data_IF_476094984896
#
_entry.id   IF_476094984896
#
_cell.length_a   1.000
_cell.length_b   1.000
_cell.length_c   1.000
_cell.angle_alpha   90.00
_cell.angle_beta   90.00
_cell.angle_gamma   90.00
#
_symmetry.space_group_name_H-M   'P 1'
#
loop_
_entity.id
_entity.type
_entity.pdbx_description
1 polymer ?
#
# COMPACT_ATOMS: atom_id res chain seq x y z
N UNK A 1 -6.13 6.28 21.16
CA UNK A 1 -6.07 6.29 19.91
C UNK A 1 -5.21 7.41 19.67
N UNK A 2 -3.98 7.40 19.31
CA UNK A 2 -3.04 8.97 18.57
C UNK A 2 -4.07 9.46 17.14
N UNK A 3 -4.25 10.61 17.22
CA UNK A 3 -5.00 11.64 15.88
C UNK A 3 -4.45 11.33 14.65
N UNK A 4 -3.00 10.37 14.87
CA UNK A 4 -2.12 10.37 13.66
C UNK A 4 -2.54 9.22 12.39
N UNK A 5 -3.62 8.42 12.64
CA UNK A 5 -3.48 7.38 11.51
C UNK A 5 -5.54 7.46 12.30
N UNK A 6 -6.11 7.09 11.00
CA UNK A 6 -7.58 6.89 11.43
C UNK A 6 -7.85 5.96 9.93
N UNK A 7 -8.68 4.96 10.32
CA UNK A 7 -9.43 4.02 9.05
C UNK A 7 -10.66 4.81 8.45
N UNK A 8 -10.67 4.86 7.62
CA UNK A 8 -12.05 5.30 6.43
C UNK A 8 -12.72 4.00 6.23
N UNK A 9 -13.96 4.74 6.39
CA UNK A 9 -15.25 3.36 6.18
C UNK A 9 -15.37 2.95 4.96
N UNK A 10 -16.08 1.72 4.60
CA UNK A 10 -16.03 1.35 3.38
C UNK A 10 -17.13 2.30 2.19
N UNK A 11 -18.32 2.60 3.31
CA UNK A 11 -19.19 3.30 2.85
C UNK A 11 -18.97 4.62 2.28
N UNK A 12 -18.15 5.04 2.80
CA UNK A 12 -17.34 6.58 2.46
C UNK A 12 -16.42 6.67 1.31
N UNK A 13 -15.99 5.34 0.91
CA UNK A 13 -15.24 5.47 -0.54
C UNK A 13 -16.61 4.98 -1.48
N UNK A 14 -17.39 4.35 -1.17
CA UNK A 14 -18.28 3.75 -2.16
C UNK A 14 -18.96 5.23 -2.65
N UNK A 15 -19.41 6.38 -1.88
CA UNK A 15 -20.20 7.30 -2.11
C UNK A 15 -19.09 7.99 -2.77
N UNK A 16 -17.87 8.36 -2.17
CA UNK A 16 -16.78 9.22 -3.42
C UNK A 16 -16.91 8.37 -4.73
N UNK A 17 -16.55 7.08 -5.00
CA UNK A 17 -16.99 6.72 -6.49
C UNK A 17 -18.02 6.51 -7.16
N UNK A 18 -19.12 6.70 -6.33
CA UNK A 18 -20.94 7.02 -7.15
C UNK A 18 -20.78 8.32 -7.29
N UNK A 19 -19.97 9.09 -6.34
CA UNK A 19 -20.27 10.95 -6.90
C UNK A 19 -18.91 10.72 -7.98
N UNK A 20 -18.30 9.80 -8.51
CA UNK A 20 -17.52 10.13 -9.47
C UNK A 20 -16.20 10.94 -8.79
N UNK A 21 -15.73 10.90 -7.62
CA UNK A 21 -14.51 11.94 -7.02
C UNK A 21 -13.43 10.77 -7.16
N UNK A 22 -12.16 11.32 -6.06
CA UNK A 22 -11.14 11.08 -6.00
C UNK A 22 -10.85 10.18 -4.45
N UNK A 23 -9.95 9.54 -4.18
CA UNK A 23 -9.29 10.02 -2.62
C UNK A 23 -8.98 11.48 -2.27
N UNK A 24 -8.97 11.62 -1.34
CA UNK A 24 -9.04 12.91 -0.37
C UNK A 24 -8.20 12.74 0.70
N UNK A 25 -7.42 14.07 1.34
CA UNK A 25 -6.71 13.79 2.06
C UNK A 25 -6.95 13.36 3.08
N UNK A 26 -6.61 13.25 4.12
CA UNK A 26 -7.29 12.85 5.65
C UNK A 26 -7.72 13.69 6.50
N UNK A 27 -6.99 14.86 6.21
CA UNK A 27 -8.08 16.30 6.90
C UNK A 27 -9.33 16.38 6.49
N UNK A 28 -9.22 16.22 4.60
CA UNK A 28 -10.37 16.48 4.03
C UNK A 28 -11.94 15.48 4.14
N UNK A 29 -11.57 14.22 4.98
CA UNK A 29 -12.23 12.86 5.30
C UNK A 29 -12.85 13.34 6.73
N UNK A 30 -14.68 13.85 6.17
CA UNK A 30 -15.48 14.39 7.34
C UNK A 30 -15.28 13.20 8.57
N UNK A 31 -15.72 13.86 9.80
CA UNK A 31 -15.59 12.90 10.80
C UNK A 31 -16.30 11.71 10.89
N UNK A 32 -17.28 11.49 10.58
CA UNK A 32 -18.57 10.39 10.44
C UNK A 32 -17.76 8.99 9.40
N UNK A 33 -16.96 9.46 8.40
CA UNK A 33 -16.06 8.75 7.84
C UNK A 33 -15.40 7.92 8.04
N UNK A 34 -14.36 8.05 9.37
CA UNK A 34 -13.57 7.61 10.14
C UNK A 34 -14.09 7.30 11.42
N UNK A 35 -13.35 5.79 11.53
CA UNK A 35 -13.21 5.02 12.75
C UNK A 35 -13.30 5.48 13.94
N UNK A 36 -14.07 5.34 14.70
CA UNK A 36 -14.05 5.46 16.34
C UNK A 36 -13.01 4.64 17.10
N UNK A 37 -12.32 4.79 18.33
CA UNK A 37 -11.36 4.29 18.26
C UNK A 37 -11.58 2.74 19.02
N UNK A 38 -12.79 2.25 19.11
CA UNK A 38 -12.80 1.20 20.04
C UNK A 38 -13.75 0.00 19.08
N UNK A 39 -13.56 0.33 17.25
CA UNK A 39 -14.50 -0.19 16.08
C UNK A 39 -13.29 -0.89 15.68
N UNK A 40 -12.10 -1.02 15.62
CA UNK A 40 -10.91 -1.64 15.04
C UNK A 40 -10.82 -3.14 15.29
N UNK A 41 -11.61 -3.55 16.84
CA UNK A 41 -12.09 -4.85 17.17
C UNK A 41 -13.18 -5.58 16.91
N UNK A 42 -13.98 -4.92 16.02
CA UNK A 42 -15.58 -5.75 16.09
C UNK A 42 -15.23 -5.33 13.96
N UNK A 43 -14.72 -5.01 13.21
CA UNK A 43 -15.28 -4.45 12.04
C UNK A 43 -13.91 -5.35 11.47
N UNK A 44 -14.17 -5.85 10.01
CA UNK A 44 -13.01 -6.05 9.32
C UNK A 44 -12.22 -5.09 8.84
N UNK A 45 -10.71 -5.28 8.49
CA UNK A 45 -10.08 -4.38 8.34
C UNK A 45 -9.57 -4.35 6.79
N UNK A 46 -9.15 -3.71 6.26
CA UNK A 46 -8.69 -3.59 4.55
C UNK A 46 -7.51 -2.76 4.91
N UNK A 47 -6.51 -3.40 4.52
CA UNK A 47 -4.95 -2.20 4.34
C UNK A 47 -4.66 -2.19 2.66
N UNK A 48 -5.28 -0.89 2.25
CA UNK A 48 -4.57 -1.08 0.79
C UNK A 48 -3.20 -0.06 0.50
N UNK A 49 -2.63 -1.08 -0.01
CA UNK A 49 -1.01 -0.68 -0.66
C UNK A 49 -1.36 -0.56 -2.24
N UNK A 50 -1.01 0.66 -2.37
CA UNK A 50 -0.85 1.30 -3.95
C UNK A 50 0.27 2.30 -4.22
N UNK A 51 0.04 2.29 -5.65
CA UNK A 51 1.12 3.36 -6.04
C UNK A 51 -0.06 4.37 -6.41
N UNK A 52 1.29 5.80 -5.95
CA UNK A 52 1.04 7.02 -6.54
C UNK A 52 0.91 7.22 -8.14
N UNK A 53 0.12 7.67 -8.53
CA UNK A 53 -0.01 7.86 -9.97
C UNK A 53 0.59 9.13 -10.60
N UNK A 54 0.53 10.45 -9.98
CA UNK A 54 1.68 11.28 -10.14
C UNK A 54 2.64 11.85 -9.27
N UNK A 55 3.54 12.50 -8.72
CA UNK A 55 4.20 13.12 -8.01
C UNK A 55 3.01 14.00 -7.00
N UNK A 56 1.88 14.46 -7.69
CA UNK A 56 0.91 15.73 -6.70
C UNK A 56 -0.01 15.21 -5.99
N UNK A 57 -0.49 13.79 -6.59
CA UNK A 57 -1.65 13.26 -6.00
C UNK A 57 -1.52 11.39 -6.45
N UNK A 58 -1.97 10.53 -5.77
CA UNK A 58 -1.88 8.99 -5.88
C UNK A 58 -3.01 8.61 -6.57
N UNK A 59 -4.30 9.98 -6.99
CA UNK A 59 -5.38 9.51 -7.89
C UNK A 59 -6.07 10.50 -8.27
N UNK A 60 -5.01 11.47 -9.31
CA UNK A 60 -5.69 12.55 -9.68
C UNK A 60 -7.00 12.82 -10.55
N UNK A 61 -7.07 11.53 -10.86
CA UNK A 61 -8.78 11.14 -11.89
C UNK A 61 -9.95 10.55 -11.14
N UNK A 62 -9.56 10.22 -9.78
CA UNK A 62 -10.53 8.84 -9.62
C UNK A 62 -10.31 7.43 -9.75
N UNK A 63 -9.15 6.74 -10.62
CA UNK A 63 -8.99 5.78 -10.98
C UNK A 63 -8.86 4.58 -10.23
N UNK A 64 -8.08 5.22 -8.93
CA UNK A 64 -7.20 4.49 -8.17
C UNK A 64 -8.74 3.96 -7.27
N UNK A 65 -9.72 5.34 -6.88
CA UNK A 65 -11.00 5.04 -5.81
C UNK A 65 -11.51 3.88 -5.85
N UNK A 66 -11.93 4.20 -7.57
CA UNK A 66 -12.82 2.52 -8.29
C UNK A 66 -11.93 1.88 -8.54
N UNK A 67 -10.65 1.48 -8.43
CA UNK A 67 -10.09 -0.02 -8.60
C UNK A 67 -10.07 -0.29 -7.00
N UNK A 68 -9.92 0.25 -6.27
CA UNK A 68 -10.03 0.32 -4.20
C UNK A 68 -11.22 -0.95 -4.17
N UNK A 69 -12.07 0.46 -4.67
CA UNK A 69 -13.90 0.36 -4.22
C UNK A 69 -14.69 -1.37 -4.78
N UNK A 70 -14.48 -1.26 -5.72
CA UNK A 70 -14.82 -2.73 -7.06
C UNK A 70 -14.11 -3.83 -6.30
N UNK A 71 -12.45 -3.72 -5.59
CA UNK A 71 -11.72 -4.91 -4.61
C UNK A 71 -12.63 -5.14 -3.44
N UNK A 72 -12.79 -4.59 -2.74
CA UNK A 72 -13.57 -4.30 -1.44
C UNK A 72 -15.01 -4.89 -1.53
N UNK A 73 -15.96 -4.79 -2.94
CA UNK A 73 -16.98 -5.34 -3.21
C UNK A 73 -16.99 -6.48 -3.89
N UNK A 74 -15.65 -6.81 -4.16
CA UNK A 74 -15.56 -8.57 -4.50
C UNK A 74 -15.06 -9.55 -3.47
N UNK A 75 -14.34 -8.75 -2.32
CA UNK A 75 -14.35 -9.57 -0.92
C UNK A 75 -15.51 -8.97 0.18
N UNK A 76 -16.50 -8.91 -0.55
CA UNK A 76 -17.97 -8.82 0.36
C UNK A 76 -17.84 -7.49 1.41
N UNK A 77 -16.98 -6.36 1.24
CA UNK A 77 -16.84 -5.72 2.53
C UNK A 77 -18.51 -5.11 2.87
N UNK A 78 -18.38 -4.89 4.26
CA UNK A 78 -19.55 -4.21 4.48
C UNK A 78 -19.00 -2.26 4.66
N UNK A 79 -20.25 -1.88 4.80
CA UNK A 79 -19.95 -0.78 4.78
C UNK A 79 -19.70 -0.12 5.80
N UNK A 80 -19.58 -0.85 7.28
CA UNK A 80 -18.93 -0.70 8.22
C UNK A 80 -17.76 -1.47 8.20
N UNK A 81 -17.36 -1.65 7.43
CA UNK A 81 -15.97 -2.22 7.61
C UNK A 81 -14.72 -1.04 7.45
N UNK A 82 -13.60 -1.28 8.08
CA UNK A 82 -12.66 -0.14 7.84
C UNK A 82 -11.66 -0.59 6.64
N UNK A 83 -11.11 0.56 6.23
CA UNK A 83 -9.85 0.92 5.23
C UNK A 83 -9.08 1.53 5.53
N UNK A 84 -7.52 1.23 5.73
CA UNK A 84 -6.28 1.62 5.74
C UNK A 84 -5.98 2.28 4.41
N UNK A 85 -5.45 3.59 4.57
CA UNK A 85 -5.08 4.35 3.24
C UNK A 85 -4.30 5.17 3.19
N UNK A 86 -3.02 4.97 2.66
CA UNK A 86 -2.01 6.12 3.53
C UNK A 86 -2.24 7.13 3.52
N UNK A 87 -3.22 7.55 1.93
CA UNK A 87 -3.67 8.98 1.32
C UNK A 87 -4.46 9.79 2.29
N UNK A 88 -5.46 8.90 3.05
CA UNK A 88 -6.46 9.12 3.46
C UNK A 88 -6.42 8.91 4.65
N UNK A 89 -5.64 7.92 5.53
CA UNK A 89 -5.31 7.37 6.89
C UNK A 89 -4.76 8.46 7.88
N UNK A 90 -3.57 8.82 7.39
CA UNK A 90 -2.09 9.42 7.98
C UNK A 90 -2.14 11.11 7.76
N UNK A 91 -2.14 11.85 9.06
CA UNK A 91 -2.04 12.91 8.72
C UNK A 91 -1.07 13.51 8.60
N UNK A 92 -0.84 14.46 7.53
CA UNK A 92 -0.27 14.61 6.41
C UNK A 92 0.44 16.53 6.89
N UNK A 93 1.47 16.64 7.47
CA UNK A 93 1.20 18.66 8.01
C UNK A 93 0.81 19.04 6.57
N UNK A 94 0.21 19.22 6.33
CA UNK A 94 0.07 21.04 5.64
C UNK A 94 1.11 21.87 5.60
N UNK A 95 2.19 21.75 5.06
CA UNK A 95 3.00 23.07 5.23
C UNK A 95 2.25 24.38 5.99
N UNK A 96 2.49 24.09 7.45
CA UNK A 96 2.03 25.62 7.84
C UNK A 96 3.14 26.16 7.69
N UNK A 97 2.98 27.46 6.68
CA UNK A 97 4.22 27.92 6.17
C UNK A 97 4.94 28.92 8.18
N UNK A 98 6.29 27.82 8.36
CA UNK A 98 6.61 28.28 8.87
C UNK A 98 8.23 27.92 8.72
N UNK A 99 8.85 28.95 8.14
CA UNK A 99 10.04 29.33 8.09
C UNK A 99 10.86 29.07 9.19
N UNK A 100 11.57 27.69 9.16
CA UNK A 100 12.88 27.49 9.30
C UNK A 100 14.06 28.06 8.50
N UNK A 101 14.18 29.01 8.54
CA UNK A 101 15.64 29.78 8.08
C UNK A 101 16.58 28.63 8.50
N UNK A 102 17.35 27.95 7.96
CA UNK A 102 18.21 27.11 8.20
C UNK A 102 19.33 27.93 7.04
N UNK A 103 20.07 28.97 7.48
CA UNK A 103 21.15 29.74 6.78
C UNK A 103 22.61 28.88 6.69
N UNK A 104 22.64 28.76 5.23
CA UNK A 104 24.42 28.26 4.55
C UNK A 104 24.14 29.50 2.95
N UNK A 105 25.11 30.38 3.42
CA UNK A 105 24.85 31.21 2.32
C UNK A 105 26.08 30.49 1.43
N UNK A 106 25.34 31.20 0.39
CA UNK A 106 26.48 31.19 -0.93
C UNK A 106 26.26 32.29 -1.80
N UNK A 107 26.29 33.55 -2.09
CA UNK A 107 26.43 34.52 -3.12
C UNK A 107 25.83 34.09 -4.71
N UNK A 108 25.35 34.33 -5.63
CA UNK A 108 25.64 34.93 -6.54
C UNK A 108 24.42 35.13 -7.45
N UNK A 109 24.67 36.55 -7.86
CA UNK A 109 24.14 37.46 -8.64
C UNK A 109 23.66 37.09 -10.28
N UNK A 110 22.47 37.75 -10.79
CA UNK A 110 22.19 37.37 -12.25
C UNK A 110 20.34 37.51 -12.41
N UNK A 111 20.54 38.47 -13.22
CA UNK A 111 18.95 38.66 -13.84
C UNK A 111 18.09 38.29 -14.73
N UNK A 112 16.96 38.46 -14.67
CA UNK A 112 15.57 38.44 -15.89
C UNK A 112 15.50 36.56 -16.15
N UNK A 113 14.38 36.74 -16.36
CA UNK A 113 12.98 37.54 -16.79
C UNK A 113 11.78 36.35 -15.86
N UNK A 114 10.62 37.60 -15.79
CA UNK A 114 9.31 37.01 -14.86
C UNK A 114 8.92 35.45 -15.23
N UNK A 115 8.95 34.67 -14.21
CA UNK A 115 7.88 33.07 -14.87
C UNK A 115 6.39 33.48 -14.66
N UNK A 116 6.02 33.14 -15.71
CA UNK A 116 4.58 32.55 -15.62
C UNK A 116 4.13 32.02 -14.13
N UNK A 117 3.44 32.56 -13.60
CA UNK A 117 2.59 32.68 -12.50
C UNK A 117 2.16 30.67 -12.14
N UNK A 118 3.18 30.07 -12.34
CA UNK A 118 3.10 28.19 -11.92
C UNK A 118 2.19 28.45 -10.12
N UNK A 119 0.86 27.80 -10.55
CA UNK A 119 -0.27 27.49 -9.72
C UNK A 119 1.20 27.27 -8.39
N UNK A 120 0.98 27.95 -7.07
CA UNK A 120 1.45 27.65 -6.04
C UNK A 120 1.02 25.91 -5.33
N UNK A 121 0.11 25.67 -5.92
CA UNK A 121 -0.73 24.48 -4.79
C UNK A 121 -0.10 23.35 -5.37
N UNK A 122 1.36 22.81 -6.50
CA UNK A 122 1.99 22.12 -5.99
C UNK A 122 2.95 21.50 -5.20
N UNK A 123 2.94 21.83 -3.89
CA UNK A 123 3.91 22.01 -3.17
C UNK A 123 3.80 19.99 -2.88
N UNK A 124 4.71 19.43 -3.29
CA UNK A 124 5.00 17.79 -3.06
C UNK A 124 4.65 17.44 -2.02
N UNK A 125 3.41 15.66 -1.65
CA UNK A 125 3.58 15.82 -0.32
C UNK A 125 4.87 15.29 0.27
N UNK A 126 5.63 16.10 1.70
CA UNK A 126 6.30 15.68 2.44
C UNK A 126 5.86 14.05 3.19
N UNK A 127 6.38 13.29 2.55
CA UNK A 127 6.35 11.85 3.39
C UNK A 127 6.28 11.91 4.24
N UNK A 128 6.47 11.99 4.95
CA UNK A 128 6.86 11.62 6.69
C UNK A 128 7.84 10.43 7.27
N UNK A 129 8.82 10.99 7.13
CA UNK A 129 10.36 9.71 7.19
C UNK A 129 9.61 9.55 8.62
N UNK A 130 9.28 8.29 8.75
CA UNK A 130 8.99 8.01 10.47
C UNK A 130 10.34 8.16 11.25
N UNK A 131 11.02 7.91 11.00
CA UNK A 131 12.55 8.34 11.77
C UNK A 131 11.86 9.84 12.38
N UNK A 132 11.25 11.09 12.00
CA UNK A 132 11.07 12.19 12.55
C UNK A 132 10.02 12.30 13.25
N UNK A 133 9.14 11.04 13.13
CA UNK A 133 7.99 10.95 14.70
C UNK A 133 8.90 10.84 16.05
N UNK A 134 7.99 11.65 16.79
CA UNK A 134 8.47 11.30 17.86
C UNK A 134 8.53 9.52 18.48
N UNK A 135 9.30 9.37 19.32
CA UNK A 135 9.10 7.92 19.79
C UNK A 135 7.97 7.63 20.42
N UNK A 136 6.93 8.57 20.90
CA UNK A 136 5.36 7.74 21.16
C UNK A 136 4.57 7.71 19.73
N UNK A 137 4.86 8.41 18.64
CA UNK A 137 4.40 8.22 17.72
C UNK A 137 4.94 7.14 16.85
N UNK A 138 5.94 6.96 16.57
CA UNK A 138 6.76 5.50 16.33
C UNK A 138 6.05 4.39 16.94
N UNK A 139 6.16 4.30 18.45
CA UNK A 139 5.19 3.07 18.98
C UNK A 139 4.10 3.06 18.24
N UNK A 140 3.00 4.31 18.44
CA UNK A 140 1.77 4.27 17.98
C UNK A 140 1.89 3.39 16.94
N UNK A 141 2.56 4.30 15.66
CA UNK A 141 2.44 3.36 14.04
C UNK A 141 3.24 2.04 14.47
N UNK A 142 3.90 1.86 14.88
CA UNK A 142 4.38 -0.01 15.17
C UNK A 142 2.84 -0.60 15.70
N UNK A 143 2.52 -0.26 16.93
CA UNK A 143 1.64 -1.13 17.17
C UNK A 143 0.44 -1.00 16.09
N UNK A 144 -0.05 -0.13 15.31
CA UNK A 144 -1.02 -0.13 14.39
C UNK A 144 -0.92 -0.82 13.32
N UNK A 145 0.27 -0.91 12.77
CA UNK A 145 1.05 -1.41 11.74
C UNK A 145 1.07 -3.16 11.75
N UNK A 146 1.27 -3.29 13.46
CA UNK A 146 1.60 -5.07 14.25
C UNK A 146 -0.37 -5.51 13.70
N UNK A 147 -1.19 -4.43 14.35
CA UNK A 147 -2.61 -4.42 14.19
C UNK A 147 -3.39 -4.72 12.75
N UNK A 148 -2.91 -3.87 11.71
CA UNK A 148 -3.32 -3.82 10.40
C UNK A 148 -3.14 -5.77 10.03
N UNK A 149 -1.41 -5.83 10.05
CA UNK A 149 -0.46 -7.28 9.45
C UNK A 149 -1.52 -8.32 10.25
N UNK A 150 -1.38 -8.42 11.43
CA UNK A 150 -1.88 -9.90 12.30
C UNK A 150 -3.15 -9.47 13.17
N UNK A 151 -3.74 -8.91 12.91
CA UNK A 151 -5.43 -9.12 13.39
C UNK A 151 -5.82 -10.06 12.69
N UNK A 152 -6.69 -10.73 13.08
CA UNK A 152 -7.02 -12.31 12.26
C UNK A 152 -8.54 -11.59 11.20
N UNK A 153 -8.90 -10.68 11.51
CA UNK A 153 -10.34 -10.11 10.53
C UNK A 153 -9.40 -9.22 9.56
N UNK A 154 -8.14 -8.62 9.42
CA UNK A 154 -7.17 -7.96 8.29
C UNK A 154 -6.88 -8.68 7.03
N UNK A 155 -7.13 -8.03 6.17
CA UNK A 155 -6.80 -8.40 5.14
C UNK A 155 -6.00 -6.97 4.10
N UNK A 156 -4.89 -7.46 3.55
CA UNK A 156 -4.34 -6.25 2.64
C UNK A 156 -4.50 -7.25 1.00
N UNK A 157 -4.96 -5.47 0.77
CA UNK A 157 -5.72 -5.32 -1.07
C UNK A 157 -4.11 -4.79 -1.58
N UNK A 158 -3.72 -5.43 -2.38
CA UNK A 158 -2.56 -4.75 -3.45
C UNK A 158 -3.04 -3.96 -4.58
N UNK A 159 -3.42 -2.87 -4.73
CA UNK A 159 -3.85 -2.33 -5.95
C UNK A 159 -2.62 -1.95 -7.44
N UNK A 160 -1.99 -2.59 -7.58
CA UNK A 160 -0.78 -2.69 -8.51
C UNK A 160 -1.14 -2.25 -9.94
N UNK A 161 -2.32 -2.21 -10.35
CA UNK A 161 -2.50 -1.60 -12.47
C UNK A 161 -2.66 -0.53 -11.76
N UNK A 162 -2.38 0.76 -12.75
CA UNK A 162 -2.05 1.51 -13.16
C UNK A 162 -3.23 1.95 -14.49
N UNK A 163 -3.44 3.05 -14.85
CA UNK A 163 -4.09 3.87 -15.73
C UNK A 163 -3.21 3.79 -16.87
N UNK A 164 -3.61 3.10 -17.89
CA UNK A 164 -3.10 3.48 -19.59
C UNK A 164 -2.14 4.48 -19.20
N UNK A 165 -1.16 4.52 -20.12
CA UNK A 165 0.10 5.49 -20.03
C UNK A 165 0.82 6.12 -19.17
N UNK A 166 0.33 6.16 -17.79
CA UNK A 166 1.12 6.15 -16.95
C UNK A 166 2.43 5.15 -16.31
N UNK A 167 3.84 5.87 -17.15
CA UNK A 167 4.87 5.01 -16.73
C UNK A 167 5.45 4.96 -15.59
N UNK A 168 5.34 3.81 -14.82
CA UNK A 168 5.96 4.24 -13.09
C UNK A 168 7.40 2.94 -13.08
N UNK A 169 7.75 3.82 -12.33
CA UNK A 169 9.14 2.20 -11.21
C UNK A 169 8.57 1.44 -11.08
N UNK A 170 8.92 0.08 -11.24
CA UNK A 170 8.11 -0.88 -10.71
C UNK A 170 7.89 -1.35 -9.74
N UNK A 171 6.41 -1.75 -9.18
CA UNK A 171 6.25 -1.47 -7.77
C UNK A 171 7.33 -2.04 -6.56
N UNK A 172 8.00 -3.40 -7.04
CA UNK A 172 9.10 -3.48 -6.66
C UNK A 172 10.01 -2.72 -5.70
N UNK A 173 10.46 -1.72 -6.69
CA UNK A 173 11.27 -0.74 -6.47
C UNK A 173 10.80 0.62 -4.93
N UNK A 174 9.89 0.32 -5.20
CA UNK A 174 9.10 1.04 -4.03
C UNK A 174 9.09 0.30 -2.45
N UNK A 175 9.70 0.82 -1.57
CA UNK A 175 10.11 0.06 -0.32
C UNK A 175 9.37 -0.01 0.35
N UNK A 176 8.26 0.71 0.50
CA UNK A 176 6.65 0.56 1.60
C UNK A 176 6.33 -0.26 0.51
N UNK A 177 6.16 -0.07 -0.09
CA UNK A 177 4.62 -1.19 -1.25
C UNK A 177 5.61 -2.73 -0.94
N UNK A 178 6.66 -2.50 -1.19
CA UNK A 178 6.88 -3.99 -1.28
C UNK A 178 7.27 -4.60 0.16
N UNK A 179 7.35 -3.62 1.62
CA UNK A 179 7.43 -4.13 2.73
C UNK A 179 5.89 -4.71 3.08
N UNK A 180 4.98 -3.52 2.62
CA UNK A 180 3.41 -4.14 3.17
C UNK A 180 3.60 -5.36 2.62
N UNK A 181 3.54 -5.60 1.18
CA UNK A 181 3.12 -6.79 0.48
C UNK A 181 3.76 -8.01 0.93
N UNK A 182 5.25 -8.12 1.38
CA UNK A 182 6.00 -8.95 1.92
C UNK A 182 5.45 -9.37 4.08
N UNK A 183 5.29 -8.32 4.50
CA UNK A 183 4.36 -8.68 5.78
C UNK A 183 3.13 -9.11 5.86
N UNK A 184 2.35 -8.73 5.09
CA UNK A 184 0.67 -9.37 4.35
C UNK A 184 1.45 -10.75 4.11
N UNK A 185 2.07 -11.01 3.16
CA UNK A 185 2.10 -12.50 2.58
C UNK A 185 2.51 -13.22 3.54
N UNK A 186 3.56 -13.66 4.49
CA UNK A 186 3.44 -13.61 5.64
C UNK A 186 2.65 -13.59 6.73
N UNK A 187 2.00 -12.65 6.89
CA UNK A 187 0.39 -13.09 7.89
C UNK A 187 -0.23 -14.04 7.34
N UNK A 188 -0.51 -14.17 5.95
CA UNK A 188 -1.93 -14.68 5.12
C UNK A 188 -3.01 -13.64 4.69
N UNK A 189 -2.56 -12.78 5.54
CA UNK A 189 -3.89 -12.15 5.14
C UNK A 189 -3.78 -11.18 4.00
N UNK A 190 -3.06 -11.49 3.04
CA UNK A 190 -2.96 -10.62 1.35
C UNK A 190 -3.90 -11.18 0.34
N UNK A 191 -4.65 -10.26 -0.01
CA UNK A 191 -5.52 -10.45 -1.51
C UNK A 191 -5.30 -10.18 -2.34
N UNK A 192 -4.75 -10.74 -3.43
CA UNK A 192 -4.06 -9.96 -4.87
C UNK A 192 -5.19 -9.84 -5.78
N UNK A 193 -4.96 -9.41 -6.77
CA UNK A 193 -5.34 -8.77 -8.18
C UNK A 193 -4.73 -9.81 -9.27
N UNK A 194 -3.59 -9.98 -9.16
CA UNK A 194 -2.93 -10.70 -10.03
C UNK A 194 -1.80 -12.04 -9.85
N UNK A 195 -1.88 -13.30 -10.65
CA UNK A 195 -0.34 -13.76 -10.65
C UNK A 195 0.46 -13.49 -10.38
N UNK A 196 0.89 -12.40 -11.16
CA UNK A 196 2.73 -11.49 -10.84
C UNK A 196 3.09 -11.28 -10.05
N UNK A 197 1.87 -10.80 -8.81
CA UNK A 197 2.48 -10.21 -7.87
C UNK A 197 3.30 -11.31 -6.64
N UNK A 198 2.61 -12.72 -6.55
CA UNK A 198 2.91 -13.29 -5.59
C UNK A 198 4.30 -14.32 -6.46
N UNK A 199 4.67 -13.74 -7.61
CA UNK A 199 5.83 -13.89 -8.31
C UNK A 199 7.03 -13.06 -8.13
N UNK A 200 6.43 -11.78 -7.51
CA UNK A 200 7.24 -10.58 -7.32
C UNK A 200 8.21 -11.07 -5.93
N UNK A 201 7.29 -11.44 -5.09
CA UNK A 201 7.51 -11.64 -3.48
C UNK A 201 8.25 -13.02 -3.53
N UNK A 202 7.82 -13.70 -4.38
CA UNK A 202 8.77 -15.13 -4.04
C UNK A 202 10.38 -15.13 -4.89
N UNK A 203 10.06 -14.21 -5.72
CA UNK A 203 11.86 -13.84 -6.50
C UNK A 203 12.43 -13.21 -5.80
N UNK A 204 12.01 -11.65 -5.48
CA UNK A 204 12.81 -10.97 -4.66
C UNK A 204 13.13 -11.32 -3.47
N UNK A 205 12.34 -12.29 -2.67
CA UNK A 205 12.34 -12.60 -1.17
C UNK A 205 13.04 -13.66 -1.05
N UNK A 206 12.10 -14.89 -1.50
CA UNK A 206 12.82 -15.86 -1.01
C UNK A 206 13.05 -16.93 -1.74
N UNK A 207 13.59 -16.98 -2.84
CA UNK A 207 14.33 -17.17 -4.34
C UNK A 207 15.73 -16.39 -4.22
N UNK A 208 16.14 -15.35 -3.82
CA UNK A 208 16.96 -14.70 -3.62
C UNK A 208 18.04 -14.96 -2.75
N UNK A 209 17.08 -15.39 -1.21
CA UNK A 209 17.77 -15.86 0.01
C UNK A 209 17.68 -17.71 -0.38
N UNK A 210 17.26 -18.21 -1.08
CA UNK A 210 16.99 -20.07 -1.11
C UNK A 210 18.56 -19.92 -2.03
N UNK A 211 18.60 -19.10 -3.32
CA UNK A 211 19.86 -19.13 -4.28
C UNK A 211 21.23 -19.02 -3.37
N UNK A 212 20.93 -18.60 -2.12
CA UNK A 212 22.60 -18.10 -1.15
C UNK A 212 22.79 -19.15 -0.39
N UNK A 213 21.69 -20.29 -0.62
CA UNK A 213 21.50 -21.66 0.65
C UNK A 213 22.29 -22.54 -0.37
N UNK A 214 22.98 -23.19 0.38
CA UNK A 214 23.26 -25.13 -0.18
C UNK A 214 22.67 -26.20 0.84
N UNK A 215 21.64 -26.99 0.38
CA UNK A 215 21.46 -27.87 0.96
C UNK A 215 22.01 -29.22 1.33
N UNK A 216 21.88 -29.78 2.70
CA UNK A 216 22.63 -30.85 3.54
C UNK A 216 22.98 -31.76 2.74
N UNK A 217 22.16 -32.00 1.90
CA UNK A 217 22.22 -33.03 1.15
C UNK A 217 22.88 -33.03 -0.44
N UNK A 218 23.73 -31.76 -0.17
CA UNK A 218 24.60 -31.99 -2.18
C UNK A 218 23.17 -31.82 -3.18
N UNK A 219 22.02 -32.06 -2.87
CA UNK A 219 21.33 -31.78 -4.12
C UNK A 219 20.93 -30.69 -4.39
N UNK A 220 20.12 -30.09 -5.58
CA UNK A 220 19.67 -28.33 -5.64
C UNK A 220 18.23 -29.32 -5.96
N UNK A 221 17.49 -29.25 -4.77
CA UNK A 221 15.99 -29.16 -4.44
C UNK A 221 15.25 -27.99 -4.80
N UNK A 222 15.93 -26.76 -5.46
CA UNK A 222 15.52 -25.05 -5.59
C UNK A 222 14.40 -25.68 -6.29
N UNK A 223 14.03 -26.50 -7.26
CA UNK A 223 13.17 -26.40 -7.97
C UNK A 223 11.65 -26.73 -7.06
N UNK A 224 11.80 -28.03 -5.90
CA UNK A 224 10.93 -28.40 -5.23
C UNK A 224 10.66 -27.84 -4.26
N UNK A 225 11.76 -26.66 -3.50
CA UNK A 225 11.24 -25.93 -2.41
C UNK A 225 10.79 -24.72 -3.01
N UNK A 226 11.08 -24.29 -3.91
CA UNK A 226 10.16 -23.34 -4.60
C UNK A 226 8.79 -23.23 -5.06
N UNK A 227 8.23 -24.33 -5.31
CA UNK A 227 7.25 -24.95 -5.71
C UNK A 227 6.53 -25.20 -4.19
N UNK A 228 6.54 -25.47 -3.27
CA UNK A 228 6.09 -25.90 -2.16
C UNK A 228 5.70 -24.14 -1.29
N UNK A 229 6.65 -23.47 -1.83
CA UNK A 229 6.39 -22.27 -0.88
C UNK A 229 5.71 -21.10 -1.70
N UNK A 230 5.89 -21.38 -2.78
CA UNK A 230 4.70 -20.69 -4.15
C UNK A 230 3.35 -21.47 -3.50
N UNK A 231 3.50 -22.47 -3.19
CA UNK A 231 1.97 -23.56 -3.18
C UNK A 231 1.34 -22.99 -1.69
N UNK A 232 2.00 -23.01 -1.31
CA UNK A 232 1.67 -22.11 0.60
C UNK A 232 1.45 -20.51 0.60
N UNK A 233 2.11 -19.92 -0.21
CA UNK A 233 1.64 -18.18 -0.21
C UNK A 233 0.56 -18.65 -1.52
N UNK A 234 -0.10 -19.10 -2.18
CA UNK A 234 -1.58 -19.04 -2.65
C UNK A 234 -2.28 -20.12 -1.94
N UNK A 235 -2.27 -20.83 -1.15
CA UNK A 235 -2.68 -21.18 -0.15
C UNK A 235 -3.42 -20.37 0.82
N UNK A 236 -2.43 -19.55 1.35
CA UNK A 236 -2.57 -18.08 2.19
C UNK A 236 -3.44 -17.23 1.46
N UNK A 237 -3.12 -16.85 0.49
CA UNK A 237 -3.87 -16.00 -0.27
C UNK A 237 -5.29 -16.30 -0.83
N UNK A 238 -5.73 -17.70 -0.37
CA UNK A 238 -6.93 -18.03 -0.77
C UNK A 238 -6.94 -18.33 -2.61
N UNK A 239 -5.74 -18.82 -3.13
CA UNK A 239 -5.32 -18.92 -4.43
C UNK A 239 -5.22 -20.16 -4.88
N UNK A 240 -5.74 -21.23 -3.82
CA UNK A 240 -5.13 -22.79 -3.73
C UNK A 240 -5.81 -23.10 -5.24
N UNK A 241 -6.70 -22.67 -5.95
CA UNK A 241 -7.02 -23.04 -7.56
C UNK A 241 -6.00 -23.12 -8.19
N UNK A 242 -5.19 -21.75 -8.02
CA UNK A 242 -3.81 -21.72 -9.14
C UNK A 242 -3.04 -22.66 -8.97
N UNK A 243 -3.26 -23.10 -7.57
CA UNK A 243 -1.75 -24.12 -7.62
C UNK A 243 -2.19 -25.31 -8.48
N UNK A 244 -3.06 -25.87 -9.30
CA UNK A 244 -2.46 -26.55 -10.35
C UNK A 244 -2.88 -26.65 -11.53
N UNK A 245 -3.22 -25.58 -12.52
CA UNK A 245 -3.21 -25.53 -13.82
C UNK A 245 -2.08 -25.31 -14.19
N UNK A 246 -0.68 -25.31 -13.26
CA UNK A 246 0.68 -25.94 -13.94
C UNK A 246 0.83 -27.65 -14.47
N UNK A 247 0.16 -28.38 -13.32
CA UNK A 247 0.40 -29.88 -13.81
C UNK A 247 -0.18 -30.48 -15.09
N UNK A 248 -0.86 -29.29 -15.77
CA UNK A 248 -2.22 -29.59 -16.79
C UNK A 248 -1.19 -29.35 -18.14
N UNK A 249 -0.30 -28.73 -18.08
CA UNK A 249 0.36 -27.78 -19.53
C UNK A 249 1.36 -28.79 -19.29
N UNK A 250 2.22 -29.35 -18.52
CA UNK A 250 3.24 -30.15 -18.72
C UNK A 250 3.00 -31.82 -18.88
N UNK A 251 1.31 -32.38 -19.13
CA UNK A 251 0.93 -33.64 -19.17
C UNK A 251 0.50 -33.43 -20.68
N UNK A 252 0.12 -32.52 -21.21
CA UNK A 252 -0.31 -32.23 -23.14
C UNK A 252 0.32 -32.13 -23.44
N UNK A 253 1.92 -32.19 -23.86
CA UNK A 253 3.15 -31.91 -24.61
C UNK A 253 3.49 -32.94 -24.59
#
# INVERSE_FOLDING_TARGET
ESGLIKLVRVSYLRRLRAAGERLVWRQDVPPEALAAPDETSRQRLFAVSHCWQTVEHPDPDGWRLKNVVQKLDNLEAEDEDLAYIAYMSLSFARDQGQNKHRSAATHRSGTSPAPVQADERAKVPVVWDVAELTPEDQQKFSSFANTLSMHPRSRTVVSWQMPPGVETRVYEERGWCLADLVLSAFAGTLVYDDREVVDIVLEKSFMRALRSKTFTNGKTDLGIVSDLFKGLLYERAGLSQLKDQRHNAASGA
#
